data_IF_069044230998
#
_entry.id   IF_069044230998
#
_cell.length_a   1.000
_cell.length_b   1.000
_cell.length_c   1.000
_cell.angle_alpha   90.00
_cell.angle_beta   90.00
_cell.angle_gamma   90.00
#
_symmetry.space_group_name_H-M   'P 1'
#
loop_
_entity.id
_entity.type
_entity.pdbx_description
1 polymer ?
#
# COMPACT_ATOMS: atom_id res chain seq x y z
N UNK A 1 2.15 -18.40 -13.67
CA UNK A 1 3.21 -18.61 -12.57
C UNK A 1 3.50 -17.01 -12.27
N UNK A 2 3.44 -17.08 -10.95
CA UNK A 2 4.25 -15.45 -10.91
C UNK A 2 5.33 -15.98 -10.03
N UNK A 3 5.99 -14.54 -10.86
CA UNK A 3 7.46 -14.60 -10.04
C UNK A 3 7.84 -14.45 -8.60
N UNK A 4 9.15 -14.93 -8.28
CA UNK A 4 9.22 -15.22 -7.13
C UNK A 4 9.76 -13.21 -6.66
N UNK A 5 9.09 -13.24 -5.42
CA UNK A 5 9.16 -11.72 -4.95
C UNK A 5 10.92 -11.51 -5.31
N UNK A 6 11.15 -10.05 -5.55
CA UNK A 6 12.28 -9.92 -5.87
C UNK A 6 12.70 -9.21 -4.64
N UNK A 7 14.18 -8.60 -4.21
CA UNK A 7 14.19 -7.50 -3.49
C UNK A 7 14.04 -6.16 -4.53
N UNK A 8 13.33 -4.90 -3.70
CA UNK A 8 13.46 -3.51 -4.03
C UNK A 8 15.10 -2.80 -4.67
N UNK A 9 14.76 -2.55 -5.72
CA UNK A 9 16.67 -2.37 -5.66
C UNK A 9 16.41 -1.35 -4.17
N UNK A 10 18.05 -1.24 -4.14
CA UNK A 10 18.66 0.22 -2.91
C UNK A 10 18.27 1.29 -3.11
N UNK A 11 18.38 1.95 -4.52
CA UNK A 11 18.34 3.80 -4.49
C UNK A 11 16.40 4.04 -4.29
N UNK A 12 15.82 2.92 -4.80
CA UNK A 12 14.09 3.16 -4.07
C UNK A 12 13.80 2.91 -3.01
N UNK A 13 14.70 1.99 -2.18
CA UNK A 13 14.45 2.27 -0.47
C UNK A 13 13.68 3.21 -0.21
N UNK A 14 13.01 3.83 0.75
CA UNK A 14 12.59 4.94 1.55
C UNK A 14 13.58 4.72 2.75
N UNK A 15 13.62 6.06 3.88
CA UNK A 15 13.96 6.05 4.99
C UNK A 15 13.29 5.08 5.96
N UNK A 16 11.89 5.74 6.01
CA UNK A 16 11.29 4.39 6.85
C UNK A 16 9.98 4.27 6.12
N UNK A 17 9.54 2.71 6.80
CA UNK A 17 7.69 2.73 6.36
C UNK A 17 7.12 2.38 7.76
N UNK A 18 5.63 2.63 7.33
CA UNK A 18 5.10 2.13 8.67
C UNK A 18 3.30 1.57 7.89
N UNK A 19 2.35 0.53 8.92
CA UNK A 19 1.38 0.62 8.61
C UNK A 19 0.94 1.93 9.35
N UNK A 20 -0.45 2.26 8.57
CA UNK A 20 -1.14 3.53 8.46
C UNK A 20 -2.88 2.38 8.39
N UNK A 21 -3.39 3.71 8.90
CA UNK A 21 -4.93 3.58 8.59
C UNK A 21 -5.92 4.60 8.84
N UNK A 22 -6.79 4.58 7.15
CA UNK A 22 -7.77 5.83 7.08
C UNK A 22 -9.26 5.78 7.36
N UNK A 23 -9.99 6.11 8.05
CA UNK A 23 -11.37 5.73 7.78
C UNK A 23 -11.70 6.16 6.06
N UNK A 24 -12.63 4.77 5.79
CA UNK A 24 -13.06 5.22 4.40
C UNK A 24 -13.48 6.95 3.85
N UNK A 25 -13.71 7.88 5.05
CA UNK A 25 -14.04 9.03 4.79
C UNK A 25 -13.24 10.08 4.36
N UNK A 26 -12.34 9.56 5.16
CA UNK A 26 -10.92 10.30 5.58
C UNK A 26 -10.35 10.12 4.58
N UNK A 27 -10.14 8.49 3.71
CA UNK A 27 -9.39 8.36 2.55
C UNK A 27 -9.74 9.52 1.56
N UNK A 28 -10.82 9.56 1.17
CA UNK A 28 -11.74 10.18 0.51
C UNK A 28 -11.71 11.91 0.19
N UNK A 29 -11.73 12.44 1.27
CA UNK A 29 -12.02 13.51 1.83
C UNK A 29 -9.97 14.06 1.78
N UNK A 30 -9.33 13.31 2.62
CA UNK A 30 -7.71 13.63 2.45
C UNK A 30 -7.03 14.06 0.82
N UNK A 31 -7.68 13.07 0.40
CA UNK A 31 -6.23 13.00 -1.18
C UNK A 31 -7.24 13.49 -2.40
N UNK A 32 -8.70 13.82 -3.42
CA UNK A 32 -9.11 13.88 -3.79
C UNK A 32 -9.03 15.19 -4.12
N UNK A 33 -8.78 16.20 -3.40
CA UNK A 33 -8.30 17.93 -3.66
C UNK A 33 -7.31 18.28 -3.54
N UNK A 34 -6.36 17.36 -3.30
CA UNK A 34 -4.30 17.38 -3.13
C UNK A 34 -4.48 17.34 -4.22
N UNK A 35 -2.78 18.54 -4.73
CA UNK A 35 -2.31 18.40 -5.39
C UNK A 35 -0.81 17.42 -5.46
N UNK A 36 -0.65 16.02 -5.73
CA UNK A 36 -0.07 15.26 -5.12
C UNK A 36 0.57 14.95 -6.69
N UNK A 37 2.17 14.98 -6.72
CA UNK A 37 2.53 14.71 -7.70
C UNK A 37 2.30 13.28 -8.70
N UNK A 38 2.18 12.05 -8.14
CA UNK A 38 1.47 10.92 -8.48
C UNK A 38 0.11 11.20 -7.46
N UNK A 39 -0.85 10.54 -8.07
CA UNK A 39 -2.67 10.23 -7.81
C UNK A 39 -2.62 9.61 -8.59
N UNK A 40 -3.11 8.16 -8.06
CA UNK A 40 -3.70 6.98 -8.79
C UNK A 40 -4.83 6.62 -7.61
N UNK A 41 -6.03 7.38 -8.17
CA UNK A 41 -7.32 6.78 -7.34
C UNK A 41 -8.24 6.57 -8.25
N UNK A 42 -8.43 5.22 -8.73
CA UNK A 42 -9.24 4.86 -9.82
C UNK A 42 -10.55 5.02 -9.40
N UNK A 43 -11.80 5.46 -9.86
CA UNK A 43 -13.43 6.06 -9.73
C UNK A 43 -13.98 4.64 -8.91
N UNK A 44 -13.21 3.33 -9.76
CA UNK A 44 -14.42 2.12 -9.53
C UNK A 44 -13.66 1.52 -7.87
N UNK A 45 -12.27 2.04 -7.70
CA UNK A 45 -11.85 1.98 -6.40
C UNK A 45 -12.13 2.57 -5.36
N UNK A 46 -13.08 4.03 -5.43
CA UNK A 46 -13.75 4.64 -4.33
C UNK A 46 -14.06 3.85 -3.60
N UNK A 47 -14.36 4.05 -1.90
CA UNK A 47 -15.06 3.12 -1.03
C UNK A 47 -16.51 3.44 -1.23
N UNK A 48 -17.16 4.39 -1.65
CA UNK A 48 -18.63 4.92 -2.07
C UNK A 48 -19.17 3.89 -2.80
N UNK A 49 -18.44 3.57 -3.89
CA UNK A 49 -18.54 3.01 -4.77
C UNK A 49 -18.42 1.29 -4.70
N UNK A 50 -17.87 0.79 -3.80
CA UNK A 50 -17.50 -0.23 -3.26
C UNK A 50 -19.16 -1.09 -2.42
N UNK A 51 -19.88 0.42 -1.91
CA UNK A 51 -20.44 0.15 -0.69
C UNK A 51 -20.12 0.05 0.77
N UNK A 52 -18.64 0.35 1.15
CA UNK A 52 -18.49 0.34 2.42
C UNK A 52 -18.73 1.71 3.10
N UNK A 53 -19.27 1.52 4.37
CA UNK A 53 -19.35 2.61 5.23
C UNK A 53 -18.47 3.44 5.62
N UNK A 54 -18.70 4.64 6.02
CA UNK A 54 -17.70 5.90 5.86
C UNK A 54 -16.41 5.66 7.24
N UNK A 55 -16.93 5.08 8.67
CA UNK A 55 -16.48 4.33 9.53
C UNK A 55 -15.02 3.50 9.45
N UNK A 56 -15.60 2.25 8.18
CA UNK A 56 -14.41 1.52 7.71
C UNK A 56 -13.01 2.12 7.83
N UNK A 57 -12.49 0.95 8.57
CA UNK A 57 -11.00 1.22 8.50
C UNK A 57 -10.37 0.75 7.25
N UNK A 58 -9.63 1.53 6.24
CA UNK A 58 -9.45 1.01 5.08
C UNK A 58 -7.52 1.29 5.25
N UNK A 59 -6.75 0.30 6.19
CA UNK A 59 -5.39 0.07 5.77
C UNK A 59 -4.65 0.65 4.62
N UNK A 60 -3.45 0.97 4.88
CA UNK A 60 -2.60 1.33 4.06
C UNK A 60 -0.65 1.03 4.92
N UNK A 61 -0.13 1.71 3.46
CA UNK A 61 1.30 1.48 3.67
C UNK A 61 1.90 3.28 3.80
N UNK A 62 2.82 4.00 4.89
CA UNK A 62 3.27 4.71 3.92
C UNK A 62 4.66 4.71 4.17
N UNK A 63 5.42 5.23 2.95
CA UNK A 63 6.83 5.34 3.13
C UNK A 63 7.41 6.73 3.24
N UNK A 64 8.25 6.73 3.76
CA UNK A 64 9.06 7.97 4.33
C UNK A 64 10.17 7.64 3.02
N UNK A 65 10.31 8.58 2.17
CA UNK A 65 11.13 8.31 0.79
C UNK A 65 12.39 9.36 0.90
N UNK A 66 12.35 9.99 1.82
CA UNK A 66 12.94 11.05 2.17
C UNK A 66 13.68 12.10 0.61
N UNK A 67 14.55 12.04 -0.11
CA UNK A 67 15.20 12.94 -0.86
C UNK A 67 14.82 12.24 -2.09
N UNK A 68 14.53 11.36 -1.75
CA UNK A 68 13.99 9.63 -2.93
C UNK A 68 12.38 9.80 -3.36
N UNK A 69 11.95 9.95 -2.43
CA UNK A 69 10.44 10.61 -2.61
C UNK A 69 9.60 10.23 -4.12
N UNK A 70 10.49 11.32 -5.36
CA UNK A 70 9.83 11.61 -6.40
C UNK A 70 10.34 10.50 -6.89
N UNK A 71 11.41 9.87 -7.29
CA UNK A 71 12.41 8.93 -7.50
C UNK A 71 11.26 7.44 -7.68
N UNK A 72 11.50 7.03 -6.19
CA UNK A 72 10.10 5.74 -5.56
C UNK A 72 8.97 5.77 -6.41
N UNK A 73 8.30 7.09 -6.41
CA UNK A 73 6.94 7.53 -6.63
C UNK A 73 6.69 7.43 -8.24
N UNK A 74 7.33 8.02 -8.48
CA UNK A 74 8.00 7.78 -10.60
C UNK A 74 8.10 6.26 -10.91
N UNK A 75 8.74 5.49 -10.13
CA UNK A 75 9.30 4.31 -10.19
C UNK A 75 7.77 3.29 -9.56
N UNK A 76 7.26 3.63 -8.76
CA UNK A 76 6.14 3.22 -8.54
C UNK A 76 5.09 2.91 -9.65
N UNK A 77 4.78 4.79 -10.18
CA UNK A 77 3.74 4.67 -10.94
C UNK A 77 4.31 3.55 -12.23
N UNK A 78 5.40 3.40 -12.86
CA UNK A 78 5.77 2.72 -14.26
C UNK A 78 5.89 1.53 -13.68
N UNK A 79 5.97 0.79 -12.46
CA UNK A 79 5.59 -0.69 -12.14
C UNK A 79 4.49 -1.07 -11.93
N UNK A 80 3.13 -0.08 -11.95
CA UNK A 80 1.57 -0.15 -11.96
C UNK A 80 1.70 -1.42 -10.52
N UNK A 81 1.55 -0.72 -9.41
CA UNK A 81 1.06 -1.27 -8.01
C UNK A 81 -0.44 -1.73 -7.85
N UNK A 82 -0.41 -3.13 -7.55
CA UNK A 82 -1.76 -3.70 -7.44
C UNK A 82 -2.31 -4.01 -5.92
N UNK A 83 -1.18 -4.40 -5.21
CA UNK A 83 -1.24 -5.14 -4.18
C UNK A 83 -0.22 -5.24 -3.10
N UNK A 84 -0.62 -4.71 -1.88
CA UNK A 84 0.38 -4.39 -0.94
C UNK A 84 -0.13 -6.02 0.25
N UNK A 85 0.86 -6.26 0.35
CA UNK A 85 0.52 -8.13 1.18
C UNK A 85 1.54 -8.36 2.12
N UNK A 86 1.37 -8.44 3.85
CA UNK A 86 2.68 -8.83 4.12
C UNK A 86 2.11 -10.11 4.54
N UNK A 87 3.11 -11.09 4.61
CA UNK A 87 3.39 -12.77 4.10
C UNK A 87 4.37 -12.51 5.89
N UNK A 88 3.69 -13.78 6.63
CA UNK A 88 5.20 -14.23 7.46
C UNK A 88 6.06 -15.19 6.93
N UNK A 89 7.12 -15.27 7.44
CA UNK A 89 8.31 -15.57 6.99
C UNK A 89 9.36 -15.98 8.10
N UNK A 90 10.61 -15.57 7.60
CA UNK A 90 12.06 -15.95 8.81
C UNK A 90 12.89 -14.64 8.13
N UNK A 91 12.68 -13.69 7.70
CA UNK A 91 12.05 -12.29 8.12
C UNK A 91 10.86 -12.42 7.73
N UNK A 92 9.28 -11.54 8.49
CA UNK A 92 8.23 -11.49 7.91
C UNK A 92 8.35 -10.45 6.57
N UNK A 93 7.98 -10.44 5.77
CA UNK A 93 7.84 -9.53 4.45
C UNK A 93 6.50 -8.47 4.01
N UNK A 94 7.17 -7.62 3.61
CA UNK A 94 6.16 -6.75 2.72
C UNK A 94 6.07 -6.83 1.28
N UNK A 95 5.10 -7.31 0.39
CA UNK A 95 5.08 -8.01 -1.05
C UNK A 95 4.34 -6.86 -1.69
N UNK A 96 4.96 -5.71 -2.80
CA UNK A 96 3.98 -5.20 -3.49
C UNK A 96 4.01 -6.07 -4.87
N UNK A 97 2.75 -6.34 -5.09
CA UNK A 97 2.62 -7.09 -6.53
C UNK A 97 2.43 -5.77 -7.62
N UNK A 98 2.54 -5.96 -8.76
CA UNK A 98 2.69 -4.78 -9.41
C UNK A 98 2.52 -5.70 -11.10
N UNK A 99 1.71 -4.69 -11.58
CA UNK A 99 1.63 -5.44 -13.20
C UNK A 99 1.20 -7.04 -13.45
N UNK A 100 1.45 -7.68 -14.44
CA UNK A 100 1.13 -9.00 -14.80
C UNK A 100 1.65 -10.41 -13.32
N UNK A 101 2.82 -9.56 -13.61
CA UNK A 101 3.20 -11.28 -12.73
C UNK A 101 4.46 -10.73 -11.50
N UNK A 102 5.16 -9.47 -11.54
CA UNK A 102 6.09 -8.91 -11.02
C UNK A 102 5.85 -8.58 -9.17
N UNK A 103 6.67 -9.04 -8.65
CA UNK A 103 6.35 -9.00 -7.27
C UNK A 103 7.98 -8.71 -6.37
N UNK A 104 7.64 -7.87 -5.47
CA UNK A 104 8.57 -6.78 -4.95
C UNK A 104 8.76 -6.90 -3.48
N UNK A 105 9.97 -7.26 -2.58
CA UNK A 105 10.24 -7.20 -1.48
C UNK A 105 10.13 -5.87 -1.04
N UNK A 106 9.52 -5.08 -0.64
CA UNK A 106 9.63 -3.32 -0.35
C UNK A 106 9.92 -3.59 1.01
N UNK A 107 10.10 -4.40 2.00
CA UNK A 107 10.76 -4.31 3.57
C UNK A 107 10.35 -6.15 3.96
N UNK A 108 11.22 -5.83 5.01
CA UNK A 108 11.16 -6.88 5.73
C UNK A 108 11.47 -7.06 7.45
N UNK A 109 10.53 -7.54 8.07
CA UNK A 109 10.41 -7.03 9.72
C UNK A 109 10.73 -8.76 10.19
N UNK A 110 11.18 -8.10 11.50
CA UNK A 110 11.32 -9.27 12.60
C UNK A 110 10.49 -8.81 14.23
N UNK A 111 10.43 -7.78 14.04
CA UNK A 111 10.20 -7.03 15.22
C UNK A 111 8.41 -7.27 15.40
N UNK A 112 7.95 -7.66 16.74
CA UNK A 112 7.28 -8.21 17.22
C UNK A 112 5.63 -7.28 17.37
N UNK A 113 6.22 -6.17 16.88
CA UNK A 113 5.39 -4.96 17.22
C UNK A 113 4.95 -4.67 15.58
N UNK A 114 5.68 -4.52 15.15
CA UNK A 114 5.72 -4.59 13.30
C UNK A 114 4.86 -5.55 12.99
N UNK A 115 5.15 -6.60 13.53
CA UNK A 115 4.20 -8.53 13.37
C UNK A 115 3.12 -8.19 14.04
N UNK A 116 2.60 -7.57 14.70
CA UNK A 116 1.24 -7.40 15.20
C UNK A 116 0.45 -6.16 13.88
N UNK A 117 1.27 -5.56 14.04
CA UNK A 117 0.47 -4.59 12.96
C UNK A 117 0.20 -4.94 11.74
N UNK A 118 1.05 -5.67 11.02
CA UNK A 118 0.85 -6.50 9.84
C UNK A 118 -0.55 -7.42 10.02
N UNK A 119 -0.46 -8.23 11.06
CA UNK A 119 -1.82 -9.06 11.51
C UNK A 119 -3.00 -8.15 10.87
N UNK A 120 -3.03 -6.97 11.90
CA UNK A 120 -3.88 -6.10 11.78
C UNK A 120 -3.84 -5.26 10.59
N UNK A 121 -3.01 -5.29 9.91
CA UNK A 121 -3.35 -4.83 8.29
C UNK A 121 -3.93 -5.36 7.50
N UNK A 122 -3.56 -6.94 7.44
CA UNK A 122 -4.17 -7.65 6.78
C UNK A 122 -5.75 -7.80 7.34
N UNK A 123 -5.96 -8.04 8.75
CA UNK A 123 -7.23 -7.81 9.22
C UNK A 123 -8.61 -6.75 8.59
N UNK A 124 -7.94 -5.77 8.62
CA UNK A 124 -8.51 -4.01 8.15
C UNK A 124 -8.16 -4.70 6.61
N UNK A 125 -8.01 -5.27 5.81
CA UNK A 125 -7.37 -5.12 4.33
C UNK A 125 -9.20 -5.77 3.87
N UNK A 126 -8.76 -7.36 4.71
CA UNK A 126 -10.32 -8.29 4.80
C UNK A 126 -11.54 -7.61 4.57
N UNK A 127 -11.41 -6.60 5.98
CA UNK A 127 -12.53 -5.90 6.48
C UNK A 127 -13.18 -4.93 5.32
N UNK A 128 -12.41 -4.40 4.49
CA UNK A 128 -12.41 -3.14 3.88
C UNK A 128 -12.57 -4.02 1.90
N UNK A 129 -12.58 -5.05 1.84
CA UNK A 129 -12.92 -5.84 0.79
C UNK A 129 -11.94 -5.70 0.14
N UNK A 130 -10.80 -5.82 0.63
CA UNK A 130 -9.19 -5.19 -0.35
C UNK A 130 -9.20 -4.42 -0.47
N UNK A 131 -9.48 -3.73 -0.41
CA UNK A 131 -9.37 -2.25 0.00
C UNK A 131 -8.03 -1.80 0.45
N UNK A 132 -6.84 -0.92 0.14
CA UNK A 132 -5.58 -0.25 0.78
C UNK A 132 -5.35 0.42 0.27
N UNK A 133 -3.86 1.14 0.76
CA UNK A 133 -3.38 2.38 0.20
C UNK A 133 -2.04 2.37 0.46
N UNK A 134 -1.46 2.73 -0.75
CA UNK A 134 0.06 3.19 -0.39
C UNK A 134 0.28 4.77 -0.66
N UNK A 135 0.80 5.06 0.39
CA UNK A 135 1.60 6.39 0.45
C UNK A 135 2.89 6.86 0.59
N UNK A 136 3.64 7.85 -0.57
CA UNK A 136 4.88 8.30 -0.36
C UNK A 136 5.26 9.40 -0.32
N UNK A 137 5.74 9.73 0.63
CA UNK A 137 6.08 11.06 1.56
C UNK A 137 7.28 11.83 1.79
N UNK A 138 8.16 12.65 1.36
CA UNK A 138 9.78 13.26 1.67
C UNK A 138 9.66 13.06 3.13
N UNK A 139 8.74 12.92 4.24
CA UNK A 139 9.11 12.62 5.38
C UNK A 139 7.47 12.79 6.36
N UNK A 140 7.71 12.78 7.56
CA UNK A 140 6.24 12.58 7.94
C UNK A 140 5.82 13.91 8.96
N UNK A 141 5.80 14.94 8.48
CA UNK A 141 5.42 16.39 8.51
C UNK A 141 3.84 16.06 7.94
N UNK A 142 3.38 15.56 7.14
CA UNK A 142 2.04 15.73 6.83
C UNK A 142 1.24 16.43 5.59
N UNK A 143 2.69 17.54 5.54
CA UNK A 143 2.47 18.38 4.64
C UNK A 143 2.38 18.33 3.45
N UNK A 144 3.39 17.61 2.49
CA UNK A 144 3.56 16.92 1.39
C UNK A 144 3.70 15.61 1.62
N UNK A 145 2.99 15.51 0.17
CA UNK A 145 2.99 14.17 -0.35
C UNK A 145 3.36 14.17 -1.66
N UNK A 146 3.81 12.90 -2.01
CA UNK A 146 4.20 12.47 -3.17
C UNK A 146 3.50 11.90 -3.89
N UNK A 147 3.50 10.91 -3.92
CA UNK A 147 2.17 9.74 -4.37
C UNK A 147 1.50 9.46 -3.37
N UNK A 148 0.23 8.73 -3.97
CA UNK A 148 -0.37 8.19 -3.55
C UNK A 148 -1.41 7.51 -4.87
N UNK A 149 -1.57 6.14 -3.67
CA UNK A 149 -2.17 5.11 -4.63
C UNK A 149 -3.15 4.55 -3.96
N UNK A 150 -4.09 4.31 -4.12
CA UNK A 150 -5.99 3.55 -3.78
C UNK A 150 -5.62 1.89 -4.87
N UNK A 151 -5.52 1.07 -3.81
CA UNK A 151 -5.02 -0.31 -4.17
C UNK A 151 -6.11 -1.67 -3.71
N UNK A 152 -6.80 -2.45 -4.61
CA UNK A 152 -7.33 -2.98 -4.50
C UNK A 152 -6.66 -4.82 -4.44
N UNK A 153 -6.74 -5.59 -3.62
CA UNK A 153 -6.35 -6.68 -3.56
C UNK A 153 -7.38 -7.56 -4.41
N UNK A 154 -7.23 -8.19 -5.88
CA UNK A 154 -8.16 -9.30 -5.97
C UNK A 154 -8.52 -10.31 -5.19
N UNK A 155 -9.66 -10.82 -4.84
CA UNK A 155 -9.52 -12.25 -4.45
C UNK A 155 -9.49 -13.05 -5.31
N UNK A 156 -8.02 -13.86 -5.00
CA UNK A 156 -8.15 -15.29 -5.81
C UNK A 156 -8.85 -16.30 -5.22
N UNK A 157 -10.09 -16.12 -6.12
CA UNK A 157 -10.98 -17.45 -5.81
C UNK A 157 -9.82 -18.93 -5.45
N UNK A 158 -9.39 -18.85 -5.25
CA UNK A 158 -9.15 -20.85 -4.62
C UNK A 158 -10.58 -21.33 -4.24
N UNK A 159 -11.29 -21.62 -5.83
CA UNK A 159 -12.01 -22.84 -5.76
C UNK A 159 -11.78 -23.98 -4.77
N UNK A 160 -12.20 -24.00 -4.16
CA UNK A 160 -12.53 -25.26 -3.32
C UNK A 160 -12.60 -26.58 -4.36
N UNK A 161 -11.65 -26.93 -4.38
CA UNK A 161 -11.77 -28.46 -5.66
C UNK A 161 -12.77 -29.43 -4.93
#
# INVERSE_FOLDING_TARGET
MRNPPQPLPENLWGDRWRFASLSAIELSEAFTERMIPVLEMPDDLMPIKLGLASTVAVPGVVIDGGRRSLLLARWLQTADPIALTAIAGAPDGLILEAGAVDRWIVATFDDPEVKSAAQIYEQRKQASQGLHFLLVQPDDSGMTYTGFWLLKQQDSIVKPQ
#
